data_IF_205009155401
#
_entry.id   IF_205009155401
#
_cell.length_a   1.000
_cell.length_b   1.000
_cell.length_c   1.000
_cell.angle_alpha   90.00
_cell.angle_beta   90.00
_cell.angle_gamma   90.00
#
_symmetry.space_group_name_H-M   'P 1'
#
loop_
_entity.id
_entity.type
_entity.pdbx_description
1 polymer ?
#
# COMPACT_ATOMS: atom_id res chain seq x y z
N UNK A 1 -17.10 -4.56 14.68
CA UNK A 1 -15.95 -5.83 13.60
C UNK A 1 -15.33 -4.54 13.45
N UNK A 2 -14.02 -5.31 13.34
CA UNK A 2 -12.69 -4.69 13.66
C UNK A 2 -12.50 -4.46 12.14
N UNK A 3 -12.08 -3.24 11.56
CA UNK A 3 -11.88 -2.51 9.87
C UNK A 3 -10.33 -3.16 9.44
N UNK A 4 -9.92 -3.74 10.04
CA UNK A 4 -8.42 -5.04 9.75
C UNK A 4 -8.82 -6.26 10.49
N UNK A 5 -8.84 -7.34 9.56
CA UNK A 5 -9.02 -8.44 10.28
C UNK A 5 -7.62 -9.39 10.04
N UNK A 6 -7.40 -10.20 11.35
CA UNK A 6 -6.18 -11.17 11.53
C UNK A 6 -6.70 -12.29 11.21
N UNK A 7 -5.93 -13.11 10.21
CA UNK A 7 -6.40 -14.52 10.38
C UNK A 7 -4.61 -15.08 10.56
N UNK A 8 -4.62 -16.43 11.01
CA UNK A 8 -3.98 -17.16 10.67
C UNK A 8 -3.88 -18.25 10.13
N UNK A 9 -3.45 -18.55 8.84
CA UNK A 9 -3.51 -20.11 8.22
C UNK A 9 -2.02 -20.15 8.04
N UNK A 10 -1.52 -21.70 8.90
CA UNK A 10 -0.55 -22.32 9.08
C UNK A 10 0.42 -21.02 9.44
N UNK A 11 1.60 -21.20 8.69
CA UNK A 11 2.71 -19.82 8.91
C UNK A 11 2.40 -18.60 8.29
N UNK A 12 1.58 -18.48 7.53
CA UNK A 12 1.12 -17.48 6.84
C UNK A 12 0.15 -16.60 8.23
N UNK A 13 0.21 -15.38 8.17
CA UNK A 13 -0.69 -14.41 9.02
C UNK A 13 -1.08 -13.70 7.43
N UNK A 14 -2.76 -13.65 7.69
CA UNK A 14 -3.12 -12.62 6.74
C UNK A 14 -3.90 -11.00 7.58
N UNK A 15 -3.21 -10.24 6.73
CA UNK A 15 -4.25 -9.11 7.67
C UNK A 15 -5.03 -8.62 6.04
N UNK A 16 -6.13 -8.50 6.56
CA UNK A 16 -7.39 -8.08 5.35
C UNK A 16 -7.63 -6.56 5.89
N UNK A 17 -7.77 -5.57 4.81
CA UNK A 17 -8.15 -4.96 5.24
C UNK A 17 -9.98 -4.81 4.79
N UNK A 18 -10.83 -4.12 5.67
CA UNK A 18 -12.22 -4.64 5.70
C UNK A 18 -13.47 -3.39 6.34
N UNK A 19 -13.29 -2.61 5.02
CA UNK A 19 -14.37 -1.40 5.32
C UNK A 19 -14.82 -1.46 4.10
N UNK A 20 -15.79 -2.14 3.56
CA UNK A 20 -16.13 -1.87 2.38
C UNK A 20 -17.18 -1.06 1.71
N UNK A 21 -18.00 -0.58 3.29
CA UNK A 21 -19.01 0.04 3.03
C UNK A 21 -18.59 2.09 2.93
N UNK A 22 -16.94 2.21 3.16
CA UNK A 22 -16.22 3.32 2.46
C UNK A 22 -15.48 2.88 1.29
N UNK A 23 -15.34 1.29 0.87
CA UNK A 23 -14.80 1.12 -0.19
C UNK A 23 -12.91 0.86 0.11
N UNK A 24 -12.90 0.46 1.43
CA UNK A 24 -11.45 0.28 2.04
C UNK A 24 -11.12 0.97 2.63
N UNK A 25 -11.23 2.69 2.43
CA UNK A 25 -10.92 3.98 2.66
C UNK A 25 -9.80 3.82 4.03
N UNK A 26 -8.46 4.55 3.79
CA UNK A 26 -8.07 4.16 5.22
C UNK A 26 -7.95 5.53 6.14
N UNK A 27 -8.53 5.16 7.48
CA UNK A 27 -8.56 6.00 8.80
C UNK A 27 -6.90 5.66 9.31
N UNK A 28 -6.69 6.82 10.10
CA UNK A 28 -5.61 6.79 11.41
C UNK A 28 -5.45 5.47 12.33
N UNK A 29 -7.28 4.95 12.40
CA UNK A 29 -7.14 3.91 13.66
C UNK A 29 -6.67 2.55 12.31
N UNK A 30 -7.41 2.59 11.39
CA UNK A 30 -6.85 1.30 10.24
C UNK A 30 -5.31 1.22 10.70
N UNK A 31 -4.41 2.58 10.16
CA UNK A 31 -3.10 2.56 9.95
C UNK A 31 -2.56 1.90 11.42
N UNK A 32 -3.24 2.36 12.65
CA UNK A 32 -2.51 1.71 13.80
C UNK A 32 -2.76 0.38 13.68
N UNK A 33 -3.82 -0.20 13.22
CA UNK A 33 -4.25 -1.53 13.38
C UNK A 33 -3.30 -2.55 12.66
N UNK A 34 -3.06 -1.87 11.30
CA UNK A 34 -1.75 -2.40 10.35
C UNK A 34 -0.46 -2.54 11.03
N UNK A 35 -0.14 -1.27 11.43
CA UNK A 35 1.22 -1.62 12.31
C UNK A 35 1.21 -2.80 13.26
N UNK A 36 0.07 -2.56 13.85
CA UNK A 36 0.41 -3.35 14.87
C UNK A 36 0.43 -5.09 14.57
N UNK A 37 -0.45 -5.27 13.47
CA UNK A 37 -0.53 -6.51 12.90
C UNK A 37 0.58 -6.78 12.02
N UNK A 38 1.63 -5.62 11.66
CA UNK A 38 2.75 -6.01 11.17
C UNK A 38 3.86 -6.44 12.63
N UNK A 39 3.67 -5.59 13.70
CA UNK A 39 4.39 -5.79 14.56
C UNK A 39 4.21 -6.99 15.45
N UNK A 40 3.12 -7.40 15.39
CA UNK A 40 2.77 -9.17 16.07
C UNK A 40 3.21 -9.98 15.10
N UNK A 41 3.18 -10.10 13.88
CA UNK A 41 3.78 -10.98 12.65
C UNK A 41 5.02 -10.72 12.98
N UNK A 42 6.16 -9.68 13.28
CA UNK A 42 7.49 -9.65 13.15
C UNK A 42 7.44 -10.39 14.43
N UNK A 43 7.12 -10.42 15.40
CA UNK A 43 8.11 -10.86 16.58
C UNK A 43 7.06 -12.44 17.20
N UNK A 44 6.46 -13.18 16.09
CA UNK A 44 5.76 -14.02 16.53
C UNK A 44 6.74 -15.18 15.48
N UNK A 45 7.91 -15.58 15.97
CA UNK A 45 8.69 -16.96 15.02
C UNK A 45 7.50 -17.72 14.13
N UNK A 46 6.71 -18.30 14.58
CA UNK A 46 5.66 -18.86 13.77
C UNK A 46 5.32 -18.46 12.44
N UNK A 47 5.33 -17.19 12.52
CA UNK A 47 4.87 -16.02 11.27
C UNK A 47 6.14 -16.18 10.50
N UNK A 48 6.06 -16.88 8.86
CA UNK A 48 6.94 -16.80 8.32
C UNK A 48 6.51 -15.82 6.99
N UNK A 49 5.72 -15.81 6.47
CA UNK A 49 5.14 -14.42 5.53
C UNK A 49 3.94 -14.25 6.23
N UNK A 50 3.58 -12.64 5.46
CA UNK A 50 2.53 -11.92 5.66
C UNK A 50 1.57 -12.18 4.06
N UNK A 51 0.45 -12.29 4.18
CA UNK A 51 -0.59 -11.24 3.23
C UNK A 51 -1.51 -10.86 3.31
N UNK A 52 -1.41 -9.69 2.43
CA UNK A 52 -1.69 -8.52 2.74
C UNK A 52 -3.03 -8.61 1.64
N UNK A 53 -4.32 -8.24 2.09
CA UNK A 53 -5.48 -7.87 1.17
C UNK A 53 -6.37 -7.04 1.22
N UNK A 54 -7.56 -7.02 0.45
CA UNK A 54 -8.85 -6.49 0.45
C UNK A 54 -9.83 -7.15 0.53
N UNK A 55 -11.32 -6.42 1.14
CA UNK A 55 -12.84 -6.88 0.93
C UNK A 55 -12.52 -7.50 -0.93
N UNK A 56 -13.23 -8.43 -0.91
CA UNK A 56 -13.86 -8.68 -2.53
C UNK A 56 -14.22 -7.40 -3.26
N UNK A 57 -13.32 -7.61 -4.35
CA UNK A 57 -13.74 -6.06 -5.52
C UNK A 57 -12.82 -4.92 -5.04
N UNK A 58 -12.77 -4.29 -3.58
CA UNK A 58 -11.57 -3.46 -3.60
C UNK A 58 -10.61 -4.22 -2.53
N UNK A 59 -9.08 -3.55 -3.02
CA UNK A 59 -8.18 -3.44 -2.34
C UNK A 59 -8.28 -2.43 -1.21
N UNK A 60 -8.07 -1.16 -1.78
CA UNK A 60 -8.52 0.19 -1.25
C UNK A 60 -8.59 1.27 -1.71
N UNK A 61 -9.51 2.49 -1.37
CA UNK A 61 -9.61 3.67 -1.82
C UNK A 61 -8.56 4.58 -1.60
N UNK A 62 -7.22 4.08 -1.33
CA UNK A 62 -6.52 5.27 -0.67
C UNK A 62 -6.93 5.56 0.89
N UNK A 63 -6.44 6.82 0.88
CA UNK A 63 -6.97 7.27 2.37
C UNK A 63 -8.40 8.20 2.78
N UNK A 64 -8.48 7.88 3.85
CA UNK A 64 -10.19 8.88 4.02
C UNK A 64 -10.16 9.84 4.24
N UNK A 65 -10.47 10.83 3.17
CA UNK A 65 -10.03 12.30 3.03
C UNK A 65 -10.92 12.65 3.92
N UNK A 66 -12.28 12.60 4.63
CA UNK A 66 -12.90 13.34 5.30
C UNK A 66 -12.15 13.12 6.96
N UNK A 67 -11.00 11.89 7.17
CA UNK A 67 -10.25 11.83 8.60
C UNK A 67 -9.22 12.69 8.37
N UNK A 68 -8.63 12.44 7.29
CA UNK A 68 -7.36 13.21 7.08
C UNK A 68 -7.65 14.83 6.91
N UNK A 69 -8.75 15.43 6.60
CA UNK A 69 -9.28 16.89 7.00
C UNK A 69 -9.42 17.15 8.52
N UNK A 70 -9.54 16.23 9.01
CA UNK A 70 -10.31 16.43 10.54
C UNK A 70 -9.25 16.68 11.60
N UNK A 71 -7.97 15.50 10.78
CA UNK A 71 -6.71 14.73 11.42
C UNK A 71 -5.93 14.26 10.96
N UNK A 72 -4.59 16.09 10.38
CA UNK A 72 -4.31 16.07 9.20
C UNK A 72 -2.71 15.50 10.09
N UNK A 73 -2.23 14.21 9.38
CA UNK A 73 -1.09 13.60 10.02
C UNK A 73 -0.40 14.44 9.62
N UNK A 74 0.39 14.81 11.68
CA UNK A 74 1.49 15.64 11.64
C UNK A 74 2.50 14.79 12.44
N UNK A 75 3.43 15.40 12.20
CA UNK A 75 4.74 14.80 12.90
C UNK A 75 5.25 13.07 12.70
N UNK A 76 6.17 12.58 12.86
CA UNK A 76 6.52 11.36 12.88
C UNK A 76 6.25 10.19 14.04
N UNK A 77 5.06 10.69 14.38
CA UNK A 77 4.14 9.65 15.32
C UNK A 77 3.25 9.80 14.86
N UNK A 78 2.57 10.31 13.58
CA UNK A 78 1.32 10.00 12.86
C UNK A 78 1.18 8.35 12.81
N UNK A 79 -0.30 7.77 12.50
CA UNK A 79 -0.33 6.53 12.80
C UNK A 79 0.02 6.02 11.01
N UNK A 80 -0.31 7.33 9.77
CA UNK A 80 0.54 6.72 8.72
C UNK A 80 1.73 7.00 8.34
N UNK A 81 2.92 7.49 9.20
CA UNK A 81 4.14 7.45 8.57
C UNK A 81 4.73 6.65 10.09
N UNK A 82 4.06 5.98 10.90
CA UNK A 82 4.73 4.70 11.82
C UNK A 82 3.93 3.34 11.03
N UNK A 83 3.02 3.88 10.17
CA UNK A 83 2.99 2.39 9.23
C UNK A 83 3.52 2.29 8.02
N UNK A 84 3.84 2.98 7.44
CA UNK A 84 5.20 2.85 6.66
C UNK A 84 6.32 3.03 6.96
N UNK A 85 6.87 3.34 8.03
CA UNK A 85 8.39 2.93 8.65
C UNK A 85 8.25 1.50 8.51
N UNK A 86 7.20 1.03 9.70
CA UNK A 86 6.85 -0.95 10.21
C UNK A 86 7.19 -1.81 8.10
N UNK A 87 6.30 -0.96 7.75
CA UNK A 87 6.29 -1.32 5.92
C UNK A 87 7.64 -1.85 5.29
N UNK A 88 8.14 -0.45 5.48
CA UNK A 88 9.67 -0.48 4.58
C UNK A 88 10.48 -1.15 5.77
N UNK A 89 10.86 -1.63 6.67
CA UNK A 89 11.56 -2.23 7.91
C UNK A 89 11.05 -3.58 8.23
N UNK A 90 9.81 -4.41 7.55
CA UNK A 90 9.51 -5.56 7.73
C UNK A 90 10.28 -6.53 7.08
N UNK A 91 10.94 -7.19 7.90
CA UNK A 91 11.83 -8.23 7.47
C UNK A 91 11.53 -9.78 6.81
N UNK A 92 10.24 -9.82 7.44
CA UNK A 92 9.49 -11.25 6.64
C UNK A 92 9.09 -11.40 5.25
N UNK A 93 8.88 -12.23 4.41
CA UNK A 93 8.46 -12.08 3.65
C UNK A 93 7.22 -11.44 3.77
N UNK A 94 6.46 -10.31 2.81
CA UNK A 94 5.34 -9.40 2.80
C UNK A 94 4.29 -9.73 1.02
N UNK A 95 3.51 -10.77 0.68
CA UNK A 95 2.76 -10.54 -0.30
C UNK A 95 2.01 -10.00 -0.63
N UNK A 96 1.20 -9.32 -1.68
CA UNK A 96 -0.26 -8.61 -1.85
C UNK A 96 -0.78 -9.47 -2.72
N UNK A 97 -2.33 -9.47 -1.92
CA UNK A 97 -3.46 -9.72 -3.47
C UNK A 97 -4.33 -8.25 -3.36
N UNK A 98 -4.52 -8.13 -5.03
CA UNK A 98 -5.17 -6.64 -5.34
C UNK A 98 -5.81 -6.67 -6.02
N UNK A 99 -7.49 -6.66 -5.66
CA UNK A 99 -8.63 -6.83 -6.00
C UNK A 99 -9.32 -5.66 -6.32
N UNK A 100 -9.66 -5.10 -7.73
CA UNK A 100 -10.18 -3.70 -7.91
C UNK A 100 -9.37 -2.87 -7.71
N UNK A 101 -9.74 -1.65 -7.00
CA UNK A 101 -9.35 -0.06 -6.98
C UNK A 101 -8.45 -0.39 -5.86
N UNK A 102 -7.06 -0.07 -5.94
CA UNK A 102 -5.78 0.54 -5.10
C UNK A 102 -5.78 1.77 -5.71
N UNK A 103 -5.57 2.73 -4.49
CA UNK A 103 -5.84 3.85 -4.63
C UNK A 103 -4.53 4.78 -3.70
N UNK A 104 -3.22 5.79 -4.32
CA UNK A 104 -2.86 6.54 -3.56
C UNK A 104 -1.62 5.42 -2.52
N UNK A 105 -1.81 5.17 -1.11
CA UNK A 105 -1.11 3.94 -0.64
C UNK A 105 -1.18 2.88 -0.95
N UNK A 106 -2.96 2.88 -1.49
CA UNK A 106 -2.98 1.42 -2.50
C UNK A 106 -2.32 0.77 -3.22
N UNK A 107 -1.65 1.50 -3.95
CA UNK A 107 -0.89 1.52 -5.06
C UNK A 107 0.79 1.48 -4.18
N UNK A 108 0.98 2.65 -3.65
CA UNK A 108 2.67 2.89 -3.14
C UNK A 108 3.07 2.09 -2.64
N UNK A 109 2.51 1.34 -1.38
CA UNK A 109 2.46 0.32 -0.46
C UNK A 109 3.10 -0.82 -0.97
N UNK A 110 2.69 -1.21 -2.58
CA UNK A 110 3.09 -2.56 -2.98
C UNK A 110 4.54 -2.08 -3.42
N UNK A 111 5.43 -1.35 -3.79
CA UNK A 111 6.19 -1.37 -3.67
C UNK A 111 7.14 -1.68 -2.49
N UNK A 112 6.53 -1.74 -1.18
CA UNK A 112 7.30 -2.60 -0.34
C UNK A 112 7.34 -3.90 0.31
N UNK A 113 6.10 -4.73 -0.97
CA UNK A 113 5.62 -5.90 -1.04
C UNK A 113 6.84 -6.68 -1.58
N UNK A 114 7.03 -8.13 -1.43
CA UNK A 114 7.92 -8.35 -2.12
C UNK A 114 7.44 -9.31 -3.43
N UNK A 115 5.68 -9.61 -2.93
CA UNK A 115 5.09 -10.05 -4.15
C UNK A 115 3.85 -9.53 -4.49
N UNK A 116 3.48 -9.07 -5.37
CA UNK A 116 2.10 -8.64 -5.85
C UNK A 116 1.44 -9.51 -6.56
N UNK A 117 0.25 -10.14 -6.32
CA UNK A 117 -0.36 -10.90 -7.32
C UNK A 117 -2.04 -9.12 -7.19
N UNK A 118 -2.42 -9.57 -8.64
CA UNK A 118 -3.24 -8.61 -8.70
C UNK A 118 -4.47 -9.34 -10.26
N UNK A 119 -5.57 -9.09 -9.15
CA UNK A 119 -6.94 -9.87 -10.41
C UNK A 119 -6.77 -8.99 -11.47
N UNK A 120 -7.44 -9.35 -12.73
CA UNK A 120 -7.71 -9.08 -14.09
C UNK A 120 -8.46 -7.61 -13.90
N UNK A 121 -9.47 -7.38 -12.53
CA UNK A 121 -10.42 -6.17 -12.27
C UNK A 121 -9.73 -5.00 -11.16
N UNK A 122 -8.19 -5.31 -11.37
CA UNK A 122 -7.43 -4.11 -10.20
C UNK A 122 -7.25 -3.12 -11.23
N UNK A 123 -7.41 -2.12 -10.23
CA UNK A 123 -6.86 -0.65 -11.06
C UNK A 123 -6.15 0.16 -9.91
N UNK A 124 -5.23 0.30 -10.43
CA UNK A 124 -4.21 1.37 -9.58
C UNK A 124 -3.90 2.53 -10.23
N UNK A 125 -3.56 3.43 -9.13
CA UNK A 125 -4.01 5.08 -9.54
C UNK A 125 -3.13 6.01 -8.56
N UNK A 126 -2.66 6.64 -9.10
CA UNK A 126 -1.58 8.02 -7.90
C UNK A 126 -2.40 9.36 -7.91
N UNK A 127 -3.19 9.45 -7.78
CA UNK A 127 -3.97 10.65 -7.68
C UNK A 127 -3.50 11.63 -7.21
N UNK A 128 -2.60 12.04 -6.30
CA UNK A 128 -1.82 12.87 -5.22
C UNK A 128 -2.15 14.27 -6.00
N UNK A 129 -1.15 14.99 -7.28
CA UNK A 129 -1.58 16.25 -7.75
C UNK A 129 -3.25 16.39 -7.92
N UNK A 130 -3.48 15.42 -8.15
CA UNK A 130 -5.44 15.70 -8.35
C UNK A 130 -5.68 15.85 -6.87
N UNK A 131 -5.53 16.45 -5.82
CA UNK A 131 -5.81 16.41 -4.71
C UNK A 131 -4.93 17.11 -4.22
N UNK A 132 -4.09 17.81 -4.63
CA UNK A 132 -2.88 19.02 -4.38
C UNK A 132 -2.44 18.59 -3.39
N UNK A 133 -1.46 17.01 -3.42
CA UNK A 133 -0.73 16.55 -2.51
C UNK A 133 0.23 16.37 -3.40
N UNK A 134 1.70 16.03 -2.76
CA UNK A 134 2.86 15.14 -3.47
C UNK A 134 2.62 13.44 -2.84
N UNK A 135 3.43 12.57 -3.49
CA UNK A 135 3.71 11.21 -3.47
C UNK A 135 4.44 11.16 -2.22
N UNK A 136 3.91 9.82 -1.77
CA UNK A 136 4.25 9.26 -0.42
C UNK A 136 5.30 8.04 -0.44
N UNK A 137 5.31 7.26 0.38
CA UNK A 137 5.81 6.07 0.91
C UNK A 137 7.40 6.10 0.38
N UNK A 138 8.52 6.71 -0.02
CA UNK A 138 9.15 6.52 -0.74
C UNK A 138 8.88 6.56 -2.98
N UNK A 139 7.73 6.81 -2.50
CA UNK A 139 7.44 6.62 -4.60
C UNK A 139 8.04 7.46 -5.29
N UNK A 140 8.51 9.03 -4.76
CA UNK A 140 9.07 9.62 -5.58
C UNK A 140 10.46 9.16 -6.45
N UNK A 141 11.14 8.27 -5.39
CA UNK A 141 12.28 7.83 -5.73
C UNK A 141 12.12 6.19 -6.49
N UNK A 142 11.19 5.52 -5.39
CA UNK A 142 10.91 3.69 -5.75
C UNK A 142 10.01 3.75 -7.21
N UNK A 143 9.37 4.31 -7.61
CA UNK A 143 8.57 4.23 -9.10
C UNK A 143 9.63 4.76 -10.26
N UNK A 144 10.15 5.60 -10.62
CA UNK A 144 11.53 6.41 -11.18
C UNK A 144 12.30 4.62 -11.54
N UNK A 145 12.91 4.35 -10.49
CA UNK A 145 13.41 2.47 -11.01
C UNK A 145 12.78 1.90 -11.21
N UNK A 146 11.82 1.56 -10.71
CA UNK A 146 11.35 0.34 -10.95
C UNK A 146 10.56 0.03 -12.69
N UNK A 147 9.54 1.52 -12.79
CA UNK A 147 9.31 1.95 -14.25
C UNK A 147 9.61 2.29 -15.04
N UNK A 148 11.07 3.47 -15.03
CA UNK A 148 11.70 4.06 -15.55
C UNK A 148 10.76 5.60 -15.42
N UNK A 149 11.44 6.83 -15.39
CA UNK A 149 11.37 7.82 -15.48
C UNK A 149 9.74 8.87 -15.75
N UNK A 150 9.37 8.46 -17.21
CA UNK A 150 8.64 8.58 -18.39
C UNK A 150 7.22 7.98 -17.60
N UNK A 151 7.21 7.15 -17.31
CA UNK A 151 5.70 5.93 -16.87
C UNK A 151 5.76 6.65 -15.59
N UNK A 152 6.32 6.67 -14.26
CA UNK A 152 6.39 7.11 -13.05
C UNK A 152 5.91 8.90 -12.66
N UNK A 153 6.20 9.56 -14.34
CA UNK A 153 6.05 10.46 -14.21
C UNK A 153 4.50 10.78 -14.89
N UNK A 154 4.31 10.19 -15.99
CA UNK A 154 2.81 9.84 -16.29
C UNK A 154 1.78 9.54 -15.19
N UNK A 155 2.10 8.24 -14.44
CA UNK A 155 0.99 7.96 -13.19
C UNK A 155 1.31 8.92 -12.00
N UNK A 156 2.29 9.95 -11.77
CA UNK A 156 2.18 10.56 -10.85
C UNK A 156 1.79 12.06 -11.10
N UNK A 157 2.16 12.34 -12.14
CA UNK A 157 1.65 14.10 -12.68
C UNK A 157 0.31 14.25 -12.81
N UNK A 158 -0.15 12.94 -14.06
CA UNK A 158 -1.64 13.03 -14.60
C UNK A 158 -2.39 12.07 -13.45
N UNK A 159 -1.96 11.25 -12.56
CA UNK A 159 -2.83 10.60 -11.24
C UNK A 159 -3.99 10.02 -12.29
N UNK A 160 -3.85 9.48 -13.67
CA UNK A 160 -4.80 8.59 -14.22
C UNK A 160 -4.76 7.17 -13.69
N UNK A 161 -5.78 6.81 -13.82
CA UNK A 161 -5.84 5.35 -13.45
C UNK A 161 -5.32 4.40 -14.97
N UNK A 162 -4.74 3.11 -14.01
CA UNK A 162 -4.05 2.09 -15.15
C UNK A 162 -4.37 0.88 -14.79
N UNK A 163 -4.60 0.03 -15.46
CA UNK A 163 -4.74 -1.48 -15.40
C UNK A 163 -3.90 -2.73 -14.76
N UNK A 164 -4.31 -3.89 -14.54
CA UNK A 164 -3.63 -4.52 -14.14
C UNK A 164 -2.47 -5.38 -14.82
N UNK A 165 -2.82 -5.22 -16.05
CA UNK A 165 -1.66 -5.91 -17.11
C UNK A 165 -0.78 -4.70 -17.65
N UNK A 166 -1.13 -3.38 -17.47
CA UNK A 166 -0.19 -2.86 -17.26
C UNK A 166 0.83 -2.40 -16.47
N UNK A 167 0.20 -2.38 -15.06
CA UNK A 167 0.99 -3.11 -13.81
C UNK A 167 2.15 -3.95 -13.73
N UNK A 168 1.44 -5.02 -14.34
CA UNK A 168 2.12 -5.97 -14.32
C UNK A 168 3.80 -6.03 -15.42
N UNK A 169 3.32 -5.25 -16.51
CA UNK A 169 4.27 -4.92 -17.78
C UNK A 169 5.13 -3.95 -16.92
N UNK A 170 4.83 -3.21 -16.26
CA UNK A 170 6.03 -2.32 -16.29
C UNK A 170 6.56 -2.85 -14.49
N UNK A 171 6.47 -3.92 -14.09
CA UNK A 171 7.03 -4.84 -13.36
C UNK A 171 6.28 -4.23 -11.76
N UNK A 172 5.03 -3.90 -11.37
CA UNK A 172 4.42 -3.06 -10.25
C UNK A 172 3.81 -4.81 -9.97
N UNK A 173 3.12 -5.90 -10.43
CA UNK A 173 2.68 -6.96 -10.27
C UNK A 173 3.52 -8.23 -10.65
N UNK A 174 3.52 -8.68 -10.23
CA UNK A 174 4.53 -10.50 -10.54
C UNK A 174 3.37 -11.13 -11.35
N UNK A 175 2.44 -11.04 -11.54
CA UNK A 175 0.80 -11.89 -11.96
C UNK A 175 -0.27 -11.24 -11.62
N UNK A 176 -1.10 -11.17 -13.09
CA UNK A 176 -2.61 -10.79 -13.02
C UNK A 176 -2.96 -12.30 -13.54
N UNK A 177 -4.23 -12.32 -12.71
CA UNK A 177 -5.00 -13.54 -12.30
C UNK A 177 -6.45 -13.48 -12.59
N UNK A 178 -7.58 -14.44 -12.98
CA UNK A 178 -8.88 -13.93 -12.11
C UNK A 178 -9.03 -13.72 -11.19
N UNK A 179 -10.17 -13.10 -10.34
CA UNK A 179 -10.48 -12.25 -9.44
C UNK A 179 -10.78 -13.78 -8.90
N UNK A 180 -11.67 -14.67 -8.78
CA UNK A 180 -11.48 -16.29 -8.22
C UNK A 180 -10.59 -16.80 -8.19
N UNK A 181 -9.73 -16.90 -8.53
CA UNK A 181 -8.08 -16.69 -8.28
C UNK A 181 -7.22 -16.53 -7.63
N UNK A 182 -7.46 -15.14 -7.40
CA UNK A 182 -6.68 -14.59 -6.56
C UNK A 182 -5.82 -14.62 -5.32
N UNK A 183 -7.16 -14.90 -4.20
CA UNK A 183 -6.66 -15.02 -3.00
C UNK A 183 -6.04 -16.66 -3.00
N UNK A 184 -5.92 -18.12 -3.85
CA UNK A 184 -6.11 -19.20 -3.41
C UNK A 184 -3.99 -19.23 -3.85
N UNK A 185 -3.93 -18.24 -5.13
CA UNK A 185 -2.66 -18.41 -6.11
C UNK A 185 -2.03 -17.35 -5.08
N UNK A 186 -2.62 -16.38 -4.18
CA UNK A 186 -1.58 -15.36 -3.32
C UNK A 186 -0.98 -16.34 -2.15
N UNK A 187 -2.19 -16.81 -1.01
CA UNK A 187 -1.83 -17.37 -0.58
C UNK A 187 -0.88 -18.95 -0.77
N UNK A 188 -0.91 -19.52 -1.40
CA UNK A 188 -0.26 -20.54 -2.16
C UNK A 188 0.96 -19.92 -2.06
N UNK A 189 1.59 -18.44 -2.83
CA UNK A 189 2.87 -18.01 -2.50
C UNK A 189 3.49 -17.37 -1.38
N UNK A 190 2.78 -17.25 -0.50
CA UNK A 190 2.98 -16.81 0.66
C UNK A 190 2.92 -18.12 1.81
N UNK A 191 3.00 -19.16 0.94
CA UNK A 191 3.20 -20.75 2.20
C UNK A 191 4.15 -21.01 1.52
N UNK A 192 4.32 -20.88 -0.14
CA UNK A 192 5.74 -21.76 -0.61
C UNK A 192 7.28 -20.43 -0.02
N UNK A 193 7.11 -19.12 0.49
CA UNK A 193 8.08 -18.46 1.06
C UNK A 193 7.98 -18.72 2.16
N UNK A 194 6.76 -19.42 3.11
CA UNK A 194 7.16 -19.75 4.48
C UNK A 194 7.63 -20.96 4.45
N UNK A 195 7.55 -21.93 3.76
CA UNK A 195 8.22 -22.93 3.55
C UNK A 195 9.69 -23.11 3.21
N UNK A 196 10.38 -21.96 3.40
CA UNK A 196 11.82 -22.11 2.83
C UNK A 196 12.34 -21.81 4.15
N UNK A 197 13.98 -22.04 4.28
CA UNK A 197 14.81 -21.29 5.49
C UNK A 197 14.63 -20.24 5.64
N UNK A 198 13.99 -20.05 7.08
CA UNK A 198 13.37 -18.12 7.17
C UNK A 198 14.39 -17.08 7.19
N UNK A 199 15.84 -17.80 7.26
CA UNK A 199 17.06 -16.87 7.73
C UNK A 199 17.79 -16.38 6.25
N UNK A 200 17.66 -17.81 5.49
CA UNK A 200 18.33 -17.83 3.79
C UNK A 200 16.95 -16.81 3.32
N UNK A 201 15.85 -16.33 3.45
CA UNK A 201 14.78 -16.00 3.25
C UNK A 201 14.93 -14.17 3.13
N UNK A 202 15.11 -14.12 4.62
CA UNK A 202 15.26 -12.46 5.57
C UNK A 202 16.55 -11.82 4.87
N UNK A 203 17.55 -12.64 4.78
CA UNK A 203 19.11 -12.33 4.32
C UNK A 203 19.14 -11.91 2.85
N UNK A 204 18.19 -12.88 2.09
CA UNK A 204 17.64 -12.15 0.80
C UNK A 204 17.38 -11.10 0.36
N UNK A 205 16.10 -10.84 1.26
CA UNK A 205 15.00 -9.61 1.12
C UNK A 205 16.09 -8.53 1.97
N UNK A 206 16.61 -8.76 2.82
CA UNK A 206 17.57 -7.40 3.16
C UNK A 206 18.92 -7.36 2.45
N UNK A 207 19.40 -7.97 1.72
CA UNK A 207 20.31 -7.82 0.38
C UNK A 207 19.51 -7.29 -0.65
N UNK A 208 18.35 -7.48 -1.23
CA UNK A 208 18.19 -6.93 -2.28
C UNK A 208 17.36 -5.66 -1.79
N UNK A 209 16.75 -5.06 -0.80
CA UNK A 209 16.58 -3.94 -0.23
C UNK A 209 17.64 -3.07 0.11
N UNK A 210 18.60 -3.07 0.46
CA UNK A 210 19.75 -2.70 1.45
C UNK A 210 20.38 -1.51 0.43
N UNK A 211 20.44 -1.87 -1.23
CA UNK A 211 21.13 -0.26 -1.65
C UNK A 211 20.75 0.50 -1.62
N UNK A 212 18.92 0.49 -1.65
CA UNK A 212 18.15 1.48 -1.78
C UNK A 212 17.54 2.30 0.11
N UNK A 213 18.43 1.38 0.98
CA UNK A 213 17.71 1.89 2.26
C UNK A 213 17.31 3.10 2.62
N UNK A 214 18.83 3.77 2.32
CA UNK A 214 19.16 5.28 2.35
C UNK A 214 18.54 6.07 1.73
N UNK A 215 18.17 5.86 1.01
CA UNK A 215 17.87 6.73 -0.45
C UNK A 215 16.07 6.42 -0.05
N UNK A 216 15.47 5.57 -0.12
CA UNK A 216 14.04 5.63 0.75
C UNK A 216 13.86 6.47 1.71
N UNK A 217 14.56 6.16 2.70
CA UNK A 217 14.51 6.85 3.80
C UNK A 217 14.80 8.53 4.00
N UNK A 218 15.51 8.88 3.04
CA UNK A 218 15.77 10.53 2.87
C UNK A 218 14.46 10.90 2.02
N UNK A 219 14.02 10.20 1.04
CA UNK A 219 13.12 10.01 0.05
C UNK A 219 11.51 10.61 0.56
N UNK A 220 11.37 9.40 1.61
CA UNK A 220 10.58 9.46 2.55
C UNK A 220 10.15 10.93 3.59
N UNK A 221 11.11 10.75 4.31
CA UNK A 221 11.69 12.80 4.96
C UNK A 221 11.53 13.50 4.28
N UNK A 222 11.77 13.73 3.07
CA UNK A 222 11.56 14.77 2.01
C UNK A 222 9.75 15.26 1.53
N UNK A 223 9.08 13.88 1.12
CA UNK A 223 8.05 13.07 0.93
C UNK A 223 7.16 13.98 1.94
N UNK A 224 6.99 13.01 2.88
CA UNK A 224 6.26 13.80 4.82
C UNK A 224 6.53 15.31 4.73
N UNK A 225 7.67 16.15 4.82
CA UNK A 225 7.50 17.37 4.81
C UNK A 225 6.38 18.22 3.71
N UNK A 226 7.05 17.70 2.84
CA UNK A 226 6.07 18.59 1.49
C UNK A 226 4.24 18.21 1.41
N UNK A 227 4.00 16.74 1.60
CA UNK A 227 2.94 16.24 1.97
C UNK A 227 2.03 17.09 3.14
N UNK A 228 3.13 16.95 4.32
CA UNK A 228 1.91 18.03 5.14
C UNK A 228 2.01 19.70 5.07
N UNK A 229 3.09 19.61 4.40
CA UNK A 229 2.78 21.72 3.87
C UNK A 229 1.60 21.63 2.78
N UNK A 230 2.24 20.44 1.98
CA UNK A 230 0.78 20.57 0.95
C UNK A 230 -0.58 20.36 1.56
N UNK A 231 -0.80 19.47 2.37
CA UNK A 231 -2.20 19.46 2.86
C UNK A 231 -3.03 20.32 3.53
N UNK A 232 -2.09 20.77 4.82
CA UNK A 232 -2.47 22.17 5.10
C UNK A 232 -2.36 23.62 4.36
N UNK A 233 -2.24 23.44 2.95
CA UNK A 233 -3.03 24.56 2.23
C UNK A 233 -4.22 24.46 1.32
N UNK A 234 -4.27 26.05 1.69
CA UNK A 234 -5.85 26.62 0.39
C UNK A 234 -5.82 25.22 -0.66
N UNK A 235 -4.83 25.29 -1.50
CA UNK A 235 -5.13 24.54 -2.65
C UNK A 235 -5.31 23.17 -2.17
N UNK A 236 -4.81 21.94 -1.33
CA UNK A 236 -5.14 21.02 -1.63
C UNK A 236 -6.41 20.71 -0.50
N UNK A 237 -7.08 21.60 0.02
CA UNK A 237 -8.19 21.60 0.59
C UNK A 237 -9.55 21.61 -0.17
N UNK A 238 -9.22 22.85 -0.66
CA UNK A 238 -10.05 22.94 -1.83
C UNK A 238 -10.47 22.12 -3.45
N UNK A 239 -9.49 21.50 -3.31
CA UNK A 239 -9.55 20.58 -4.47
C UNK A 239 -10.11 19.05 -3.54
N UNK A 240 -9.47 18.72 -2.45
CA UNK A 240 -10.39 17.56 -1.62
C UNK A 240 -11.41 17.66 -1.44
N UNK A 241 -12.09 18.70 -0.77
CA UNK A 241 -13.29 19.36 -0.93
C UNK A 241 -14.50 18.90 -1.75
N UNK A 242 -13.81 19.54 -3.06
CA UNK A 242 -14.08 19.32 -4.75
C UNK A 242 -14.09 17.99 -5.04
N UNK A 243 -13.51 17.24 -4.70
CA UNK A 243 -13.06 15.90 -5.28
C UNK A 243 -14.87 14.86 -3.80
N UNK A 244 -14.78 14.94 -2.90
CA UNK A 244 -15.65 14.60 -2.11
C UNK A 244 -16.86 15.36 -2.50
N UNK A 245 -17.18 16.18 -2.92
CA UNK A 245 -18.45 16.55 -3.47
C UNK A 245 -19.40 16.10 -5.28
N UNK A 246 -17.48 15.56 -5.83
CA UNK A 246 -18.19 15.03 -7.00
C UNK A 246 -18.62 13.54 -6.96
N UNK A 247 -18.18 13.07 -5.84
CA UNK A 247 -18.44 11.28 -5.38
C UNK A 247 -20.05 11.31 -5.39
N UNK A 248 -20.68 10.30 -6.25
CA UNK A 248 -22.43 10.09 -5.70
C UNK A 248 -22.54 9.73 -4.41
N UNK A 249 -23.66 10.00 -3.56
CA UNK A 249 -23.65 9.72 -2.41
C UNK A 249 -24.09 8.46 -2.77
N UNK A 250 -23.49 7.37 -1.91
CA UNK A 250 -23.86 6.08 -2.17
C UNK A 250 -25.76 5.61 -1.25
N UNK A 251 -26.11 5.34 -2.15
CA UNK A 251 -27.63 4.96 -2.29
C UNK A 251 -27.75 3.99 -1.64
#
# INVERSE_FOLDING_TARGET
MSMIRSERRGAVQVLRIWRPEKRNALTGEMYTLLTAGLRAAAADDSVRAVLLTGAPGVFTAGNDLGDFLQTPPAGAESPVFLFLQELVSFAKPLVAAVDGPAVGIGTTLLLHCDLVVAATTARFQLPFVKLGVVPEAGSSLLLPLLVGLQRASEWLLLGEPFGAEEARSAGLCNRVVPAAELEPIAQALAEALAARPPEAVRLTKELLRRPQREGIAAAMARENTLFAERLASDEARETMLAFMSKRPKAG
#
